data_IF_323329420684
#
_entry.id   IF_323329420684
#
_cell.length_a   1.000
_cell.length_b   1.000
_cell.length_c   1.000
_cell.angle_alpha   90.00
_cell.angle_beta   90.00
_cell.angle_gamma   90.00
#
_symmetry.space_group_name_H-M   'P 1'
#
loop_
_entity.id
_entity.type
_entity.pdbx_description
1 polymer ?
#
# COMPACT_ATOMS: atom_id res chain seq x y z
N UNK A 1 2.21 -1.08 -27.66
CA UNK A 1 3.47 -1.05 -26.63
C UNK A 1 4.43 -0.74 -27.27
N UNK A 2 5.64 -0.31 -26.97
CA UNK A 2 6.85 0.28 -27.54
C UNK A 2 7.84 0.09 -26.26
N UNK A 3 8.59 -0.73 -27.01
CA UNK A 3 10.03 -1.24 -25.83
C UNK A 3 11.09 0.16 -26.44
N UNK A 4 11.26 0.40 -25.04
CA UNK A 4 12.82 0.98 -25.30
C UNK A 4 13.59 1.33 -24.47
N UNK A 5 14.41 0.81 -24.61
CA UNK A 5 16.01 0.57 -23.95
C UNK A 5 16.79 2.12 -24.30
N UNK A 6 17.09 2.63 -22.88
CA UNK A 6 17.72 3.97 -22.64
C UNK A 6 19.24 3.37 -21.80
N UNK A 7 19.87 3.77 -22.33
CA UNK A 7 21.61 3.47 -21.74
C UNK A 7 21.71 5.58 -21.28
N UNK A 8 22.50 5.60 -20.08
CA UNK A 8 23.37 6.22 -19.56
C UNK A 8 24.13 5.80 -18.86
N UNK A 9 25.38 6.82 -19.57
CA UNK A 9 26.91 6.55 -19.06
C UNK A 9 27.63 7.63 -18.09
N UNK A 10 28.48 7.69 -17.42
CA UNK A 10 29.14 8.78 -16.64
C UNK A 10 29.91 9.06 -17.00
N UNK A 11 29.87 10.05 -17.24
CA UNK A 11 31.24 10.97 -18.04
C UNK A 11 32.45 10.81 -17.29
N UNK A 12 33.07 9.84 -16.45
CA UNK A 12 33.95 9.85 -15.58
C UNK A 12 34.97 7.96 -15.81
N UNK A 13 34.13 7.51 -16.10
CA UNK A 13 33.96 6.02 -16.44
C UNK A 13 33.94 5.55 -17.74
N UNK A 14 35.00 6.06 -17.90
CA UNK A 14 34.93 5.60 -20.07
C UNK A 14 35.68 3.99 -20.32
N UNK A 15 35.00 2.98 -21.06
CA UNK A 15 35.85 1.89 -21.44
C UNK A 15 35.82 0.40 -20.03
N UNK A 16 35.28 -0.45 -20.67
CA UNK A 16 34.73 -1.63 -20.17
C UNK A 16 36.19 -1.81 -18.96
N UNK A 17 36.37 -1.19 -17.82
CA UNK A 17 37.50 -1.43 -17.19
C UNK A 17 39.37 -1.58 -17.92
N UNK A 18 39.97 -1.87 -16.36
CA UNK A 18 41.26 -1.16 -16.71
C UNK A 18 42.33 -3.07 -16.91
N UNK A 19 41.99 -2.76 -18.19
CA UNK A 19 43.12 -3.38 -19.51
C UNK A 19 42.38 -5.07 -19.81
N UNK A 20 42.62 -5.80 -21.19
CA UNK A 20 42.22 -5.02 -21.96
C UNK A 20 41.02 -4.60 -21.73
N UNK A 21 41.43 -2.83 -22.22
CA UNK A 21 40.20 -1.94 -22.05
C UNK A 21 39.43 -2.65 -23.63
N UNK A 22 38.09 -3.25 -23.76
CA UNK A 22 37.57 -3.09 -25.08
C UNK A 22 36.41 -1.50 -24.92
N UNK A 23 36.22 -1.52 -26.33
CA UNK A 23 35.93 -0.09 -26.44
C UNK A 23 34.43 -0.04 -26.42
N UNK A 24 33.89 -0.98 -25.28
CA UNK A 24 32.68 -1.07 -25.38
C UNK A 24 32.20 -0.63 -23.99
N UNK A 25 31.09 0.21 -23.66
CA UNK A 25 30.57 0.16 -22.43
C UNK A 25 28.84 0.28 -22.69
N UNK A 26 27.69 0.00 -21.82
CA UNK A 26 26.34 -0.47 -22.38
C UNK A 26 26.27 -1.27 -22.43
N UNK A 27 24.97 -1.89 -23.23
CA UNK A 27 24.43 -2.79 -23.17
C UNK A 27 23.74 -3.25 -24.90
N UNK A 28 24.30 -4.87 -25.34
CA UNK A 28 24.09 -5.29 -26.62
C UNK A 28 22.82 -5.96 -26.57
N UNK A 29 22.03 -5.61 -27.68
CA UNK A 29 20.27 -6.07 -27.49
C UNK A 29 20.33 -7.19 -28.66
N UNK A 30 20.08 -8.52 -28.90
CA UNK A 30 20.69 -9.89 -29.55
C UNK A 30 19.15 -10.27 -29.78
N UNK A 31 17.77 -10.24 -29.26
CA UNK A 31 16.62 -10.56 -29.75
C UNK A 31 15.84 -10.02 -28.66
N UNK A 32 14.40 -9.82 -29.13
CA UNK A 32 13.54 -9.51 -28.07
C UNK A 32 12.62 -10.15 -28.22
N UNK A 33 11.81 -11.29 -27.40
CA UNK A 33 11.20 -12.07 -27.24
C UNK A 33 9.76 -11.70 -26.52
N UNK A 34 8.42 -11.84 -26.76
CA UNK A 34 7.23 -11.44 -26.06
C UNK A 34 6.73 -13.09 -25.57
N UNK A 35 6.47 -13.24 -24.58
CA UNK A 35 5.78 -14.57 -24.45
C UNK A 35 4.48 -14.74 -23.57
N UNK A 36 3.45 -15.18 -23.46
CA UNK A 36 2.24 -15.21 -22.58
C UNK A 36 2.53 -15.98 -21.51
N UNK A 37 1.82 -15.76 -20.44
CA UNK A 37 1.57 -16.13 -19.05
C UNK A 37 2.20 -17.71 -19.07
N UNK A 38 1.40 -18.78 -20.27
CA UNK A 38 2.15 -20.33 -20.30
C UNK A 38 3.19 -20.48 -20.98
N UNK A 39 4.79 -18.67 -21.58
CA UNK A 39 4.94 -19.38 -21.88
C UNK A 39 5.68 -19.21 -23.06
N UNK A 40 4.36 -19.10 -24.16
CA UNK A 40 4.54 -19.25 -25.98
C UNK A 40 4.66 -18.25 -26.23
N UNK A 41 5.50 -17.85 -27.57
CA UNK A 41 6.06 -16.75 -28.09
C UNK A 41 4.93 -16.09 -28.55
N UNK A 42 4.34 -14.94 -28.40
CA UNK A 42 3.31 -13.92 -28.92
C UNK A 42 3.85 -13.22 -30.17
N UNK A 43 5.73 -12.96 -29.59
CA UNK A 43 5.97 -12.28 -30.66
C UNK A 43 7.67 -12.42 -30.50
N UNK A 44 8.52 -12.48 -31.67
CA UNK A 44 9.97 -12.52 -31.98
C UNK A 44 11.00 -11.49 -33.00
N UNK A 45 11.74 -11.07 -32.62
CA UNK A 45 12.48 -10.25 -33.75
C UNK A 45 13.78 -10.19 -32.70
N UNK A 46 14.69 -11.27 -33.70
CA UNK A 46 15.81 -12.02 -33.52
C UNK A 46 16.87 -10.81 -33.96
N UNK A 47 16.79 -9.72 -34.37
CA UNK A 47 17.65 -8.40 -35.15
C UNK A 47 18.87 -8.98 -35.90
N UNK A 48 18.17 -9.52 -36.76
CA UNK A 48 19.23 -10.17 -38.02
C UNK A 48 19.70 -9.18 -39.06
N UNK A 49 19.07 -7.19 -38.64
CA UNK A 49 19.35 -6.23 -39.56
C UNK A 49 19.39 -5.51 -38.53
N UNK A 50 19.46 -4.23 -39.53
CA UNK A 50 19.21 -2.95 -38.73
C UNK A 50 18.32 -2.32 -39.22
N UNK A 51 16.74 -2.75 -39.23
CA UNK A 51 15.94 -1.89 -39.92
C UNK A 51 14.66 -2.09 -38.63
N UNK A 52 14.84 -3.41 -37.75
CA UNK A 52 13.57 -3.50 -37.21
C UNK A 52 13.56 -2.43 -35.66
N UNK A 53 14.55 -2.25 -35.55
CA UNK A 53 15.03 -0.86 -34.48
C UNK A 53 15.19 0.51 -35.23
N UNK A 54 14.98 1.30 -34.11
CA UNK A 54 15.63 2.84 -34.41
C UNK A 54 16.23 3.08 -33.21
N UNK A 55 17.38 3.70 -33.22
CA UNK A 55 18.12 4.67 -32.13
C UNK A 55 18.24 5.77 -32.56
N UNK A 56 18.41 6.68 -31.42
CA UNK A 56 18.79 8.35 -31.38
C UNK A 56 19.04 8.53 -29.94
N UNK A 57 20.21 10.02 -30.30
CA UNK A 57 20.35 10.04 -28.58
C UNK A 57 19.19 10.75 -27.83
N UNK A 58 19.17 10.60 -26.37
CA UNK A 58 18.41 11.21 -25.78
C UNK A 58 18.57 12.63 -25.66
N UNK A 59 17.08 13.25 -25.79
CA UNK A 59 16.70 15.15 -25.81
C UNK A 59 17.25 15.37 -24.14
N UNK A 60 18.25 15.80 -23.64
CA UNK A 60 18.28 17.32 -23.03
C UNK A 60 17.10 18.02 -22.45
N UNK A 61 16.77 18.37 -21.42
CA UNK A 61 15.68 19.54 -21.15
C UNK A 61 15.25 20.64 -21.50
N UNK A 62 16.32 20.71 -22.71
CA UNK A 62 15.82 21.83 -24.08
C UNK A 62 15.47 20.93 -25.46
N UNK A 63 15.42 19.93 -25.18
CA UNK A 63 15.10 19.04 -26.56
C UNK A 63 16.75 18.79 -27.16
N UNK A 64 17.67 18.80 -27.06
CA UNK A 64 18.73 18.70 -27.88
C UNK A 64 19.08 17.39 -27.73
N UNK A 65 19.22 16.70 -29.08
CA UNK A 65 19.83 15.30 -28.71
C UNK A 65 21.09 15.26 -28.08
N UNK A 66 21.83 14.08 -27.10
CA UNK A 66 22.85 13.75 -26.85
C UNK A 66 23.45 12.73 -28.03
N UNK A 67 24.48 12.65 -27.73
CA UNK A 67 25.46 11.78 -28.66
C UNK A 67 24.58 10.40 -28.47
N UNK A 68 24.67 9.67 -30.12
CA UNK A 68 23.94 8.71 -30.35
C UNK A 68 25.35 7.56 -30.86
N UNK A 69 25.76 6.47 -29.45
CA UNK A 69 26.47 5.74 -30.36
C UNK A 69 25.94 4.23 -30.51
N UNK A 70 25.06 4.00 -30.98
CA UNK A 70 23.96 3.42 -31.06
C UNK A 70 24.58 2.57 -32.59
N UNK A 71 24.66 1.25 -32.76
CA UNK A 71 24.92 0.82 -33.68
C UNK A 71 24.60 -1.17 -34.26
N UNK A 72 24.14 -1.18 -35.49
CA UNK A 72 23.97 -2.43 -35.72
C UNK A 72 25.57 -3.32 -35.81
N UNK A 73 25.59 -4.72 -35.16
CA UNK A 73 27.35 -5.84 -35.02
C UNK A 73 26.61 -7.12 -35.19
N UNK A 74 27.47 -7.80 -35.97
CA UNK A 74 27.33 -9.08 -36.11
C UNK A 74 28.62 -9.26 -35.22
N UNK A 75 28.26 -10.39 -33.97
CA UNK A 75 28.80 -10.21 -32.94
C UNK A 75 29.27 -12.10 -33.08
N UNK A 76 29.89 -12.80 -32.88
CA UNK A 76 30.29 -14.35 -32.36
C UNK A 76 29.91 -13.89 -30.67
N UNK A 77 29.05 -14.59 -29.69
CA UNK A 77 28.85 -14.21 -28.00
C UNK A 77 28.74 -16.37 -27.61
N UNK A 78 29.21 -16.18 -26.40
CA UNK A 78 28.54 -17.32 -25.83
C UNK A 78 27.12 -17.13 -24.85
N UNK A 79 26.53 -17.81 -24.50
CA UNK A 79 25.19 -17.91 -23.88
C UNK A 79 25.39 -17.77 -22.83
N UNK A 80 24.92 -16.67 -21.72
CA UNK A 80 24.44 -16.94 -20.40
C UNK A 80 22.85 -15.78 -20.17
N UNK A 81 22.16 -17.39 -19.69
CA UNK A 81 20.82 -16.74 -19.19
C UNK A 81 21.03 -16.14 -17.61
N UNK A 82 19.99 -15.30 -17.53
CA UNK A 82 19.58 -14.47 -16.77
C UNK A 82 18.06 -14.47 -16.71
N UNK A 83 17.40 -15.02 -16.15
CA UNK A 83 15.66 -14.49 -15.89
C UNK A 83 15.22 -13.12 -14.56
N UNK A 84 14.54 -12.30 -15.27
CA UNK A 84 14.54 -11.58 -13.72
C UNK A 84 13.04 -10.89 -14.23
N UNK A 85 12.22 -11.13 -13.34
CA UNK A 85 10.55 -10.80 -13.66
C UNK A 85 10.12 -9.60 -12.65
N UNK A 86 8.98 -9.14 -12.42
CA UNK A 86 8.20 -8.29 -11.63
C UNK A 86 8.42 -8.35 -10.55
N UNK A 87 9.30 -9.19 -9.97
CA UNK A 87 9.35 -10.04 -8.41
C UNK A 87 10.80 -8.81 -8.06
N UNK A 88 11.51 -9.20 -9.01
CA UNK A 88 12.95 -8.64 -8.76
C UNK A 88 13.25 -7.29 -9.22
N UNK A 89 12.16 -6.59 -9.42
CA UNK A 89 12.06 -5.04 -9.45
C UNK A 89 11.91 -4.48 -8.07
N UNK A 90 13.45 -3.65 -7.80
CA UNK A 90 12.78 -3.11 -6.41
C UNK A 90 12.01 -1.96 -6.46
N UNK A 91 11.38 -1.60 -5.66
CA UNK A 91 10.16 -0.11 -5.98
C UNK A 91 11.14 0.61 -5.15
N UNK A 92 11.20 1.98 -5.82
CA UNK A 92 11.96 3.11 -5.60
C UNK A 92 11.27 3.77 -4.13
N UNK A 93 11.62 4.71 -4.02
CA UNK A 93 10.83 5.93 -2.86
C UNK A 93 9.50 6.14 -3.47
N UNK A 94 8.65 6.27 -2.26
CA UNK A 94 7.40 7.00 -3.07
C UNK A 94 8.06 8.54 -3.91
N UNK A 95 7.12 8.91 -4.90
CA UNK A 95 7.37 10.02 -5.39
C UNK A 95 6.24 10.85 -4.91
N UNK A 96 4.80 10.55 -4.38
CA UNK A 96 4.53 11.74 -3.81
C UNK A 96 4.53 11.62 -2.20
N UNK A 97 4.34 12.60 -1.69
CA UNK A 97 4.35 12.88 -0.73
C UNK A 97 3.23 11.86 0.56
N UNK A 98 2.30 12.64 0.29
CA UNK A 98 0.60 12.28 0.97
C UNK A 98 -0.21 11.60 -0.31
N UNK A 99 -1.29 10.58 -0.20
CA UNK A 99 -2.18 10.07 -1.16
C UNK A 99 -3.27 11.71 -1.06
N UNK A 100 -4.04 12.02 -1.86
CA UNK A 100 -4.64 13.17 -1.83
C UNK A 100 -5.34 13.29 -0.80
N UNK A 101 -5.35 14.60 -0.39
CA UNK A 101 -5.93 14.99 0.74
C UNK A 101 -5.64 14.44 2.46
N UNK A 102 -4.87 13.60 2.33
CA UNK A 102 -4.16 13.01 3.53
C UNK A 102 -3.39 13.72 4.03
N UNK A 103 -2.40 13.96 5.23
CA UNK A 103 -2.32 14.54 6.19
C UNK A 103 -1.25 13.82 7.21
N UNK A 104 0.30 13.90 7.61
CA UNK A 104 0.76 13.53 8.67
C UNK A 104 0.97 14.72 8.99
N UNK A 105 0.67 14.36 11.01
CA UNK A 105 1.13 15.15 12.20
C UNK A 105 1.96 14.59 12.88
N UNK A 106 2.97 15.78 13.84
CA UNK A 106 3.40 15.05 15.10
C UNK A 106 2.99 15.67 16.34
N UNK A 107 2.99 15.88 17.71
CA UNK A 107 2.89 17.05 18.65
C UNK A 107 4.57 16.58 18.96
N UNK A 108 4.77 17.57 18.85
CA UNK A 108 7.09 17.49 19.58
C UNK A 108 7.59 18.01 18.37
N UNK A 109 8.53 17.46 18.03
CA UNK A 109 10.09 18.53 17.32
C UNK A 109 10.22 17.04 16.27
N UNK A 110 9.94 15.91 16.28
CA UNK A 110 10.60 14.34 16.01
C UNK A 110 10.00 14.81 14.49
N UNK A 111 11.60 14.30 13.62
CA UNK A 111 11.66 14.39 12.53
C UNK A 111 11.73 12.94 11.41
N UNK A 112 12.11 11.97 12.52
CA UNK A 112 12.28 10.38 11.69
C UNK A 112 10.83 9.89 11.76
N UNK A 113 10.93 8.71 10.86
CA UNK A 113 9.96 8.04 10.37
C UNK A 113 9.54 6.49 11.73
N UNK A 114 10.71 6.71 12.67
CA UNK A 114 10.24 5.92 14.21
C UNK A 114 9.55 6.56 14.72
N UNK A 115 9.21 7.98 14.66
CA UNK A 115 8.57 8.73 15.84
C UNK A 115 7.06 9.52 15.20
N UNK A 116 6.94 9.21 13.65
CA UNK A 116 6.01 9.92 13.13
C UNK A 116 5.45 9.40 12.46
N UNK A 117 4.05 9.12 11.98
CA UNK A 117 4.10 8.74 10.31
C UNK A 117 4.39 9.19 9.53
N UNK A 118 4.71 8.28 8.50
CA UNK A 118 5.73 8.44 7.25
C UNK A 118 4.82 7.45 5.98
N UNK A 119 5.27 7.93 4.83
CA UNK A 119 4.46 7.05 3.74
C UNK A 119 6.21 6.06 3.13
N UNK A 120 6.43 4.86 3.49
CA UNK A 120 7.55 4.75 2.77
C UNK A 120 7.43 2.99 2.72
N UNK A 121 8.44 2.72 2.46
CA UNK A 121 8.81 1.14 1.66
C UNK A 121 8.18 0.07 2.94
N UNK A 122 7.62 -0.91 2.65
CA UNK A 122 7.99 -1.86 3.71
C UNK A 122 8.89 -2.81 3.76
N UNK A 123 9.72 -2.87 4.14
CA UNK A 123 10.87 -4.19 4.32
C UNK A 123 11.15 -4.80 5.19
N UNK A 124 12.04 -6.34 5.19
CA UNK A 124 11.78 -6.83 6.22
C UNK A 124 12.23 -7.21 7.67
N UNK A 125 12.52 -5.64 7.77
CA UNK A 125 12.67 -5.30 8.93
C UNK A 125 11.87 -4.30 9.30
N UNK A 126 10.67 -3.67 8.67
CA UNK A 126 9.36 -3.41 9.27
C UNK A 126 8.13 -3.47 9.11
N UNK A 127 7.83 -3.70 10.44
CA UNK A 127 6.46 -3.94 10.26
C UNK A 127 5.50 -4.93 9.23
N UNK A 128 4.51 -5.22 8.62
CA UNK A 128 3.94 -6.55 7.44
C UNK A 128 5.09 -7.30 7.29
N UNK A 129 4.84 -8.50 6.44
CA UNK A 129 5.42 -9.11 5.32
C UNK A 129 5.11 -8.72 3.89
N UNK A 130 3.84 -7.76 4.46
CA UNK A 130 3.28 -7.66 2.68
C UNK A 130 2.30 -6.26 2.89
N UNK A 131 2.19 -5.57 2.21
CA UNK A 131 1.03 -4.56 2.05
C UNK A 131 0.05 -4.65 0.89
N UNK A 132 -0.80 -4.40 0.75
CA UNK A 132 -1.91 -4.63 -0.45
C UNK A 132 -1.49 -3.79 -1.53
N UNK A 133 -1.40 -2.10 -1.01
CA UNK A 133 -0.54 -1.51 -1.69
C UNK A 133 0.96 -1.67 -2.26
N UNK A 134 1.45 -2.85 -2.62
CA UNK A 134 2.87 -3.07 -2.18
C UNK A 134 3.43 -2.36 -3.15
N UNK A 135 4.70 -2.18 -2.93
CA UNK A 135 5.01 -1.89 -1.49
C UNK A 135 5.07 -0.64 -0.82
N UNK A 136 4.45 0.18 -0.45
CA UNK A 136 3.99 1.39 0.46
C UNK A 136 3.15 0.91 1.23
N UNK A 137 3.16 1.91 2.31
CA UNK A 137 2.11 1.66 4.04
C UNK A 137 2.47 3.28 4.15
N UNK A 138 1.20 3.86 4.91
CA UNK A 138 1.73 4.59 5.74
C UNK A 138 2.33 3.92 7.06
N UNK A 139 3.03 4.61 8.30
CA UNK A 139 3.48 4.13 9.38
C UNK A 139 4.40 4.24 10.14
N UNK A 140 5.03 4.02 11.43
CA UNK A 140 5.70 4.62 12.24
C UNK A 140 6.68 3.57 12.24
N UNK A 141 7.77 3.25 12.25
CA UNK A 141 8.82 2.45 12.32
C UNK A 141 9.29 1.79 11.24
N UNK A 142 9.42 2.19 10.27
CA UNK A 142 9.99 1.90 9.19
C UNK A 142 11.84 1.62 8.66
N UNK A 143 12.41 2.43 10.17
CA UNK A 143 13.98 2.07 9.92
C UNK A 143 14.37 1.59 11.20
N UNK A 144 13.54 0.84 11.90
CA UNK A 144 13.36 0.10 13.08
C UNK A 144 12.53 0.24 14.18
N UNK A 145 12.53 0.02 15.49
CA UNK A 145 11.16 0.07 16.30
C UNK A 145 10.71 1.57 16.35
N UNK A 146 9.52 2.02 16.81
CA UNK A 146 9.23 3.12 17.19
C UNK A 146 10.07 3.91 18.25
N UNK A 147 10.46 5.10 18.13
CA UNK A 147 10.92 6.18 19.50
C UNK A 147 9.87 5.83 20.67
N UNK A 148 10.79 6.41 22.02
CA UNK A 148 9.82 6.19 23.11
C UNK A 148 9.71 7.75 23.30
N UNK A 149 8.51 8.00 24.15
CA UNK A 149 8.01 9.46 24.52
C UNK A 149 7.04 10.10 23.01
N UNK A 150 6.09 9.11 22.67
CA UNK A 150 5.81 9.68 21.61
C UNK A 150 4.42 10.17 22.02
N UNK A 151 4.26 11.65 22.18
CA UNK A 151 2.74 12.10 22.41
C UNK A 151 1.71 11.36 21.84
N UNK A 152 1.75 12.11 20.58
CA UNK A 152 0.78 11.65 19.38
C UNK A 152 1.28 12.39 18.16
N UNK A 153 1.95 10.66 17.51
CA UNK A 153 1.55 10.69 16.08
C UNK A 153 0.68 10.72 15.48
N UNK A 154 0.58 11.52 14.39
CA UNK A 154 -0.83 11.59 13.16
C UNK A 154 -1.48 10.99 11.89
N UNK A 155 -1.73 10.72 11.27
CA UNK A 155 -2.05 10.71 10.28
C UNK A 155 -3.83 10.66 9.87
N UNK A 156 -4.14 11.54 9.30
CA UNK A 156 -4.96 12.60 9.34
C UNK A 156 -5.63 12.26 7.54
N UNK A 157 -7.36 11.58 7.62
CA UNK A 157 -8.20 11.39 6.43
C UNK A 157 -8.40 12.85 5.78
N UNK A 158 -8.25 12.92 4.49
CA UNK A 158 -9.69 13.35 4.23
C UNK A 158 -11.01 14.18 4.10
N UNK A 159 -11.43 14.84 3.96
CA UNK A 159 -13.01 14.92 4.12
C UNK A 159 -13.92 14.06 3.91
N UNK A 160 -14.77 13.35 4.30
CA UNK A 160 -15.66 12.73 3.89
C UNK A 160 -17.35 13.01 4.00
N UNK A 161 -18.05 13.22 3.17
CA UNK A 161 -19.64 13.83 3.09
C UNK A 161 -20.40 12.01 3.16
N UNK A 162 -20.93 11.78 3.78
CA UNK A 162 -21.85 10.49 4.44
C UNK A 162 -22.90 10.99 3.49
N UNK A 163 -23.40 10.42 2.70
CA UNK A 163 -24.41 10.45 1.90
C UNK A 163 -25.88 10.00 2.61
N UNK A 164 -26.87 10.86 2.71
CA UNK A 164 -28.15 10.42 3.30
C UNK A 164 -28.79 9.24 3.06
N UNK A 165 -28.28 8.68 1.54
CA UNK A 165 -29.16 7.73 1.07
C UNK A 165 -27.82 6.44 0.93
N UNK A 166 -28.11 5.54 1.41
CA UNK A 166 -26.85 4.24 1.04
C UNK A 166 -26.69 3.75 2.20
N UNK A 167 -25.47 2.91 2.15
CA UNK A 167 -24.67 2.45 3.00
C UNK A 167 -23.16 2.95 2.72
N UNK A 168 -22.43 3.64 4.07
CA UNK A 168 -21.13 3.86 3.74
C UNK A 168 -20.00 3.44 5.15
N UNK A 169 -19.15 2.53 4.87
CA UNK A 169 -18.51 2.40 5.83
C UNK A 169 -16.68 3.06 5.89
N UNK A 170 -16.02 2.84 6.69
CA UNK A 170 -14.91 3.40 6.86
C UNK A 170 -14.21 1.35 6.74
N UNK A 171 -13.25 2.10 5.73
CA UNK A 171 -12.22 0.99 5.70
C UNK A 171 -10.85 0.94 5.83
N UNK A 172 -9.49 0.48 6.46
CA UNK A 172 -8.42 0.35 6.23
C UNK A 172 -7.96 -0.63 6.63
N UNK A 173 -6.60 -1.22 6.02
CA UNK A 173 -5.52 -2.70 6.27
C UNK A 173 -4.61 -1.53 7.65
N UNK A 174 -4.65 -2.85 8.49
CA UNK A 174 -3.63 -2.08 9.49
C UNK A 174 -2.81 -3.26 9.59
N UNK A 175 -1.92 -3.38 10.42
CA UNK A 175 -0.75 -4.36 11.04
C UNK A 175 -0.10 -3.43 11.85
N UNK A 176 -0.39 -4.11 13.61
CA UNK A 176 0.53 -3.15 14.58
C UNK A 176 1.21 -3.92 15.76
N UNK A 177 2.33 -3.50 16.18
CA UNK A 177 3.33 -4.07 17.08
C UNK A 177 3.47 -3.00 18.05
N UNK A 178 3.02 -3.14 19.15
CA UNK A 178 3.57 -1.92 20.23
C UNK A 178 3.62 -2.79 21.61
N UNK A 179 4.20 -2.20 22.62
CA UNK A 179 3.76 -2.85 24.29
C UNK A 179 2.66 -2.75 24.36
N UNK A 180 1.94 -4.02 25.18
CA UNK A 180 0.79 -3.93 25.32
C UNK A 180 0.35 -3.13 26.50
N UNK A 181 -0.69 -2.76 26.61
CA UNK A 181 -1.33 -2.20 28.02
C UNK A 181 -0.62 -0.55 27.79
N UNK A 182 0.81 -0.57 27.21
CA UNK A 182 1.24 1.01 27.61
C UNK A 182 1.48 1.61 25.83
N UNK A 183 1.55 1.17 24.72
CA UNK A 183 1.71 2.12 23.82
C UNK A 183 0.70 1.22 22.67
N UNK A 184 0.27 2.14 21.63
CA UNK A 184 -0.69 1.87 20.31
C UNK A 184 -1.47 2.61 20.02
N UNK A 185 -2.18 2.17 18.93
CA UNK A 185 -2.44 2.71 18.13
C UNK A 185 -4.49 3.21 18.17
N UNK A 186 -4.48 4.12 17.67
CA UNK A 186 -5.95 4.24 17.91
C UNK A 186 -6.91 4.94 17.15
N UNK A 187 -7.71 4.82 16.20
CA UNK A 187 -8.71 5.53 15.65
C UNK A 187 -9.41 6.91 15.85
N UNK A 188 -9.57 7.96 15.63
CA UNK A 188 -10.49 8.66 16.21
C UNK A 188 -11.43 9.28 14.95
N UNK A 189 -12.40 9.91 15.39
CA UNK A 189 -13.15 10.57 14.61
C UNK A 189 -13.89 11.83 14.99
N UNK A 190 -13.96 12.69 13.70
CA UNK A 190 -13.96 14.39 14.15
C UNK A 190 -15.58 14.42 12.91
N UNK A 191 -16.59 14.87 13.15
CA UNK A 191 -17.76 15.08 12.78
C UNK A 191 -17.90 16.43 12.49
N UNK A 192 -18.22 17.02 11.15
CA UNK A 192 -18.71 18.28 11.42
C UNK A 192 -17.79 19.20 12.06
N UNK A 193 -17.99 19.90 12.38
CA UNK A 193 -17.24 21.12 13.34
C UNK A 193 -16.87 20.71 14.53
N UNK A 194 -17.23 19.58 15.18
CA UNK A 194 -17.04 19.04 16.58
C UNK A 194 -15.71 18.71 16.97
N UNK A 195 -15.91 18.46 17.80
CA UNK A 195 -14.25 17.68 18.59
C UNK A 195 -13.96 16.03 18.06
N UNK A 196 -12.06 16.01 18.29
CA UNK A 196 -11.79 14.87 18.01
C UNK A 196 -12.63 13.58 18.91
N UNK A 197 -12.95 12.43 18.67
CA UNK A 197 -13.38 11.34 19.59
C UNK A 197 -13.08 10.25 19.21
N UNK A 198 -12.88 9.32 20.48
CA UNK A 198 -12.32 8.13 20.12
C UNK A 198 -12.93 7.20 19.27
N UNK A 199 -12.94 6.27 18.54
CA UNK A 199 -13.63 5.77 17.91
C UNK A 199 -13.76 4.07 18.04
N UNK A 200 -14.28 3.68 18.85
CA UNK A 200 -14.70 2.03 18.44
C UNK A 200 -15.50 1.51 18.28
N UNK A 201 -16.16 1.50 17.35
CA UNK A 201 -17.45 1.08 16.63
C UNK A 201 -17.81 -0.73 16.88
N UNK A 202 -16.84 -1.54 17.74
CA UNK A 202 -17.12 -2.44 17.65
C UNK A 202 -16.05 -3.78 18.05
N UNK A 203 -15.63 -2.89 19.51
CA UNK A 203 -14.55 -3.39 20.03
C UNK A 203 -13.27 -3.70 19.22
N UNK A 204 -12.79 -3.31 18.79
CA UNK A 204 -11.74 -2.98 17.65
C UNK A 204 -10.86 -3.40 18.32
N UNK A 205 -10.31 -2.95 19.87
CA UNK A 205 -9.00 -2.48 20.06
C UNK A 205 -8.86 -3.73 20.91
N UNK A 206 -7.21 -4.14 21.28
CA UNK A 206 -7.36 -5.49 21.79
C UNK A 206 -6.80 -5.16 22.97
N UNK A 207 -6.13 -4.46 23.23
CA UNK A 207 -5.27 -3.39 25.10
C UNK A 207 -6.71 -2.66 25.08
N UNK A 208 -5.70 -1.61 26.61
CA UNK A 208 -6.26 -0.36 27.09
C UNK A 208 -5.26 0.15 27.88
N UNK A 209 -4.86 1.25 27.10
CA UNK A 209 -3.87 1.90 27.56
C UNK A 209 -3.57 2.03 29.04
N UNK A 210 -2.57 2.28 29.93
CA UNK A 210 -2.60 2.54 31.21
C UNK A 210 -2.71 3.85 31.47
N UNK A 211 -3.55 4.15 32.28
CA UNK A 211 -3.89 5.90 32.44
C UNK A 211 -2.62 6.58 32.41
N UNK A 212 -1.49 6.16 33.12
CA UNK A 212 -0.90 6.94 33.47
C UNK A 212 0.63 6.74 32.25
N UNK A 213 0.70 6.25 31.41
CA UNK A 213 1.46 5.84 29.76
C UNK A 213 2.53 6.96 29.49
N UNK A 214 1.54 8.55 29.86
CA UNK A 214 2.15 9.71 29.88
C UNK A 214 2.48 10.33 28.41
N UNK A 215 1.22 9.55 27.71
CA UNK A 215 0.95 10.71 26.31
C UNK A 215 -0.63 10.31 25.99
N UNK A 216 -1.10 11.32 25.02
CA UNK A 216 -2.44 11.67 24.58
C UNK A 216 -2.86 10.50 24.52
N UNK A 217 -3.09 9.53 24.43
CA UNK A 217 -3.67 8.04 24.42
C UNK A 217 -3.68 7.25 25.73
N UNK A 218 -3.09 7.93 26.47
CA UNK A 218 -3.54 7.44 27.96
C UNK A 218 -4.76 7.15 28.28
N UNK A 219 -5.34 5.84 28.82
CA UNK A 219 -6.44 5.86 29.42
C UNK A 219 -7.53 4.54 28.38
N UNK A 220 -7.59 5.01 26.56
CA UNK A 220 -8.05 4.52 26.16
C UNK A 220 -7.42 3.39 25.47
N UNK A 221 -8.83 2.34 24.48
CA UNK A 221 -8.33 1.00 24.33
C UNK A 221 -7.38 1.39 22.74
N UNK A 222 -6.85 0.63 22.15
CA UNK A 222 -5.97 0.69 21.33
C UNK A 222 -5.37 -0.63 20.71
N UNK A 223 -4.78 -0.60 19.42
CA UNK A 223 -4.42 -1.57 18.89
C UNK A 223 -2.89 -1.51 19.78
N UNK A 224 -2.51 -3.14 19.85
CA UNK A 224 -1.64 -3.16 20.62
C UNK A 224 -0.43 -4.67 19.65
N UNK A 225 -0.49 -5.54 19.89
CA UNK A 225 0.15 -6.70 19.94
C UNK A 225 -0.39 -7.54 18.79
N UNK A 226 -1.03 -6.67 17.86
CA UNK A 226 -2.22 -7.42 16.85
C UNK A 226 -1.02 -8.72 16.39
N UNK A 227 -0.44 -8.33 15.31
CA UNK A 227 0.55 -8.88 14.29
C UNK A 227 1.68 -9.55 14.56
N UNK A 228 2.71 -9.30 15.73
CA UNK A 228 3.75 -9.70 16.05
C UNK A 228 3.72 -10.80 17.17
N UNK A 229 4.79 -11.26 17.67
CA UNK A 229 5.00 -11.70 19.01
C UNK A 229 6.41 -11.42 19.16
N UNK A 230 6.94 -11.48 20.18
CA UNK A 230 8.14 -10.87 20.97
C UNK A 230 8.50 -10.57 22.18
N UNK A 231 9.14 -9.61 22.87
CA UNK A 231 9.70 -9.38 24.06
C UNK A 231 10.22 -7.71 24.21
N UNK A 232 8.94 -6.98 24.00
CA UNK A 232 8.83 -5.86 24.65
C UNK A 232 10.48 -5.13 25.10
N UNK A 233 10.96 -5.78 26.44
CA UNK A 233 12.21 -5.28 26.74
C UNK A 233 13.37 -5.35 26.52
N UNK A 234 13.39 -6.35 24.81
CA UNK A 234 14.63 -6.46 24.68
C UNK A 234 14.34 -5.92 23.15
N UNK A 235 13.13 -5.09 23.03
CA UNK A 235 13.23 -4.59 21.78
C UNK A 235 12.73 -5.44 20.14
N UNK A 236 12.54 -6.88 21.01
CA UNK A 236 12.07 -7.95 19.78
C UNK A 236 11.20 -8.46 19.37
N UNK A 237 10.97 -8.51 18.01
CA UNK A 237 9.47 -9.09 17.19
C UNK A 237 9.94 -10.10 16.28
N UNK A 238 8.73 -10.32 15.93
CA UNK A 238 8.92 -11.25 14.53
C UNK A 238 7.15 -11.29 14.13
N UNK A 239 6.95 -10.74 13.08
CA UNK A 239 5.39 -10.79 12.13
C UNK A 239 4.98 -12.42 12.01
N UNK A 240 3.62 -12.31 12.61
CA UNK A 240 2.70 -13.57 12.82
C UNK A 240 2.21 -13.58 11.60
N UNK A 241 1.50 -12.76 11.25
CA UNK A 241 0.38 -12.71 9.86
C UNK A 241 0.40 -11.12 8.93
N UNK A 242 -0.18 -11.07 7.92
CA UNK A 242 0.10 -10.17 7.16
C UNK A 242 -1.01 -9.07 7.57
N UNK A 243 -1.13 -7.38 7.62
CA UNK A 243 -2.47 -7.37 7.86
C UNK A 243 -3.89 -7.26 7.75
N UNK A 244 -4.49 -6.90 8.90
CA UNK A 244 -6.27 -7.37 8.54
C UNK A 244 -6.71 -5.82 7.90
N UNK A 245 -7.72 -6.79 7.84
CA UNK A 245 -8.97 -5.29 7.12
C UNK A 245 -9.99 -4.77 7.99
N UNK A 246 -10.18 -3.84 8.85
CA UNK A 246 -11.10 -3.27 9.49
C UNK A 246 -12.42 -2.50 8.89
N UNK A 247 -13.25 -2.46 9.18
CA UNK A 247 -14.37 -1.92 8.22
C UNK A 247 -15.57 -1.56 9.83
N UNK A 248 -15.81 -0.65 9.27
CA UNK A 248 -17.15 -0.09 10.55
C UNK A 248 -17.98 0.33 9.65
N UNK A 249 -19.54 0.39 10.08
CA UNK A 249 -20.43 0.87 9.63
C UNK A 249 -20.40 2.72 9.84
N UNK A 250 -21.23 3.51 8.77
CA UNK A 250 -21.05 4.78 9.26
C UNK A 250 -22.79 5.39 9.16
N UNK A 251 -23.56 4.16 9.51
CA UNK A 251 -24.90 4.75 8.72
C UNK A 251 -25.26 5.62 10.30
N UNK A 252 -24.71 6.24 11.25
CA UNK A 252 -24.80 6.71 12.68
C UNK A 252 -24.53 8.49 11.87
N UNK A 253 -23.60 8.25 10.97
CA UNK A 253 -23.60 9.85 10.38
C UNK A 253 -23.50 10.05 9.36
N UNK A 254 -25.01 9.28 8.55
CA UNK A 254 -25.93 10.09 7.31
C UNK A 254 -26.00 11.21 7.84
N UNK A 255 -25.43 12.43 6.08
CA UNK A 255 -25.73 13.96 6.04
C UNK A 255 -24.56 14.41 6.72
N UNK A 256 -23.78 13.80 7.69
CA UNK A 256 -22.62 14.82 8.31
C UNK A 256 -21.50 14.49 7.50
N UNK A 257 -20.42 15.58 7.34
CA UNK A 257 -18.89 15.34 6.62
C UNK A 257 -18.10 14.87 8.32
N UNK A 258 -17.79 13.53 7.95
CA UNK A 258 -16.49 13.05 8.69
C UNK A 258 -15.02 13.04 8.65
N UNK A 259 -14.19 13.16 9.53
CA UNK A 259 -12.84 12.85 9.15
C UNK A 259 -12.28 11.78 9.95
N UNK A 260 -11.30 11.00 9.70
CA UNK A 260 -10.48 10.27 10.70
C UNK A 260 -9.04 10.88 11.45
N UNK A 261 -8.66 10.65 12.15
CA UNK A 261 -7.02 10.75 12.72
C UNK A 261 -6.97 9.25 13.22
N UNK A 262 -5.48 8.53 12.23
CA UNK A 262 -4.87 7.50 13.61
C UNK A 262 -3.58 8.14 13.97
N UNK A 263 -4.04 7.60 15.15
CA UNK A 263 -3.38 8.02 16.38
C UNK A 263 -2.37 7.11 17.11
N UNK A 264 -0.86 7.18 17.00
CA UNK A 264 -0.33 6.01 17.63
C UNK A 264 0.63 7.14 19.53
N UNK A 265 0.93 6.52 20.11
CA UNK A 265 1.41 6.93 21.57
C UNK A 265 2.31 5.57 21.77
N UNK A 266 3.82 6.30 22.39
CA UNK A 266 4.49 5.38 23.31
C UNK A 266 5.14 5.98 24.58
N UNK A 267 4.45 5.49 25.74
CA UNK A 267 5.64 5.52 26.83
C UNK A 267 7.08 5.87 26.81
N UNK A 268 7.80 5.95 27.97
CA UNK A 268 9.47 6.29 28.03
C UNK A 268 10.15 4.91 27.95
N UNK A 269 9.68 3.86 27.77
CA UNK A 269 10.86 2.43 28.16
C UNK A 269 10.95 1.33 27.45
N UNK A 270 9.56 0.62 26.71
CA UNK A 270 9.88 0.13 25.68
C UNK A 270 9.13 0.35 24.17
N UNK A 271 10.17 -0.06 23.05
CA UNK A 271 9.56 -0.41 21.66
C UNK A 271 9.71 -1.28 20.63
N UNK A 272 8.56 -1.04 20.30
CA UNK A 272 8.74 -2.26 19.33
C UNK A 272 8.56 -1.78 17.43
N UNK A 273 7.56 -2.96 17.18
CA UNK A 273 8.24 -2.64 15.47
C UNK A 273 7.19 -1.20 14.93
N UNK A 274 5.68 -1.11 15.08
CA UNK A 274 5.11 0.34 15.38
C UNK A 274 3.55 -0.24 14.96
N UNK A 275 3.24 0.55 14.25
CA UNK A 275 1.81 0.35 13.71
C UNK A 275 1.86 1.21 11.70
N UNK A 276 0.99 0.09 11.30
CA UNK A 276 1.45 0.57 9.80
C UNK A 276 -0.12 0.29 9.29
N UNK A 277 -0.33 1.36 8.28
CA UNK A 277 -1.78 1.31 7.41
C UNK A 277 -1.82 1.60 6.11
N UNK A 278 -2.96 0.74 5.63
CA UNK A 278 -2.80 0.91 4.04
C UNK A 278 -4.42 0.53 3.94
N UNK A 279 -4.71 1.15 2.26
CA UNK A 279 -6.38 0.76 2.19
C UNK A 279 -7.02 1.78 3.15
N UNK A 280 -6.48 2.63 3.20
CA UNK A 280 -7.44 3.37 4.13
C UNK A 280 -8.51 4.76 3.35
N UNK A 281 -9.84 4.32 3.82
CA UNK A 281 -10.86 5.29 3.41
C UNK A 281 -12.79 5.09 3.64
N UNK A 282 -13.41 5.91 3.02
CA UNK A 282 -14.54 5.75 3.24
C UNK A 282 -15.30 4.92 1.49
N UNK A 283 -15.93 3.97 2.04
CA UNK A 283 -16.27 3.08 0.86
C UNK A 283 -17.86 3.47 1.02
N UNK A 284 -18.45 4.15 0.00
CA UNK A 284 -19.67 4.04 -0.52
C UNK A 284 -19.99 3.46 -1.41
N UNK A 285 -21.79 2.82 -1.40
CA UNK A 285 -22.32 2.61 -1.71
C UNK A 285 -23.08 3.03 -2.75
N UNK A 286 -22.65 3.28 -4.32
CA UNK A 286 -22.86 4.01 -5.08
C UNK A 286 -24.28 3.46 -5.75
N UNK A 287 -25.34 3.57 -5.37
CA UNK A 287 -26.56 3.22 -6.27
C UNK A 287 -26.93 4.49 -7.42
N UNK A 288 -26.22 4.34 -8.53
CA UNK A 288 -26.05 5.80 -9.16
C UNK A 288 -27.21 5.98 -9.67
N UNK A 289 -28.30 5.23 -9.74
CA UNK A 289 -29.95 5.81 -10.21
C UNK A 289 -30.93 5.64 -9.48
N UNK A 290 -32.19 5.72 -9.14
CA UNK A 290 -33.35 5.10 -8.59
C UNK A 290 -33.46 3.87 -10.17
N UNK A 291 -33.47 2.83 -9.80
CA UNK A 291 -33.21 1.76 -10.90
C UNK A 291 -33.22 0.29 -10.14
N UNK A 292 -33.50 -0.77 -11.01
CA UNK A 292 -34.07 -2.15 -10.70
C UNK A 292 -32.46 -2.60 -10.59
N UNK A 293 -32.16 -3.36 -9.96
CA UNK A 293 -30.91 -4.23 -9.81
C UNK A 293 -31.35 -5.73 -9.69
N UNK A 294 -31.06 -6.68 -11.02
CA UNK A 294 -31.65 -7.81 -10.77
C UNK A 294 -30.17 -8.52 -10.80
N UNK A 295 -29.85 -9.47 -10.05
CA UNK A 295 -28.90 -10.24 -9.69
C UNK A 295 -28.55 -11.33 -11.04
N UNK A 296 -27.26 -11.61 -11.34
CA UNK A 296 -27.40 -12.57 -12.22
C UNK A 296 -27.99 -13.44 -12.55
N UNK A 297 -28.54 -14.42 -13.33
CA UNK A 297 -29.49 -15.53 -13.29
C UNK A 297 -28.93 -16.37 -12.54
N UNK A 298 -29.76 -17.13 -11.50
CA UNK A 298 -29.24 -18.58 -10.41
C UNK A 298 -29.61 -19.08 -11.29
N UNK A 299 -29.03 -20.36 -11.97
CA UNK A 299 -29.48 -21.49 -12.65
C UNK A 299 -29.58 -22.53 -11.44
N UNK A 300 -30.86 -22.69 -11.32
CA UNK A 300 -31.12 -24.03 -9.91
C UNK A 300 -31.08 -25.24 -10.60
N UNK A 301 -31.30 -25.48 -11.97
CA UNK A 301 -31.39 -26.45 -12.90
C UNK A 301 -30.15 -27.26 -13.15
N UNK A 302 -29.53 -27.93 -12.62
CA UNK A 302 -28.65 -29.33 -13.01
C UNK A 302 -29.54 -29.98 -13.22
N UNK A 303 -29.69 -31.00 -14.48
CA UNK A 303 -30.78 -31.66 -15.02
C UNK A 303 -31.17 -32.95 -14.32
N UNK A 304 -30.13 -33.46 -13.11
CA UNK A 304 -29.98 -34.72 -12.69
C UNK A 304 -30.22 -34.73 -11.11
N UNK A 305 -30.64 -33.67 -10.26
CA UNK A 305 -30.86 -33.51 -9.05
C UNK A 305 -32.10 -33.43 -8.24
N UNK A 306 -33.25 -34.07 -8.17
CA UNK A 306 -34.62 -33.45 -7.50
C UNK A 306 -34.38 -33.53 -6.24
N UNK A 307 -34.86 -32.02 -5.57
CA UNK A 307 -34.49 -31.21 -3.95
C UNK A 307 -33.81 -30.34 -3.37
N UNK A 308 -34.23 -28.64 -3.76
CA UNK A 308 -34.34 -28.41 -2.96
C UNK A 308 -33.09 -27.34 -2.80
N UNK A 309 -32.25 -26.47 -3.48
CA UNK A 309 -32.12 -25.38 -2.94
C UNK A 309 -32.50 -24.16 -2.97
N UNK A 310 -33.26 -23.78 -1.29
CA UNK A 310 -33.92 -22.58 -1.24
C UNK A 310 -32.75 -21.64 -1.26
N UNK A 311 -33.24 -20.38 -2.52
CA UNK A 311 -31.95 -19.32 -2.23
C UNK A 311 -33.19 -18.47 -0.91
N UNK A 312 -32.08 -18.44 0.02
CA UNK A 312 -32.91 -17.15 1.17
C UNK A 312 -32.02 -15.70 0.91
N UNK A 313 -32.48 -14.69 1.03
CA UNK A 313 -31.94 -13.85 0.81
C UNK A 313 -32.59 -12.57 1.84
N UNK A 314 -31.53 -12.34 2.61
CA UNK A 314 -31.24 -11.24 3.58
C UNK A 314 -30.33 -10.08 2.55
N UNK A 315 -31.46 -9.02 3.31
CA UNK A 315 -31.82 -8.05 2.73
C UNK A 315 -32.31 -6.61 3.21
N UNK A 316 -31.33 -5.39 4.03
CA UNK A 316 -31.93 -4.48 4.70
C UNK A 316 -32.78 -3.34 3.51
N UNK A 317 -34.23 -3.32 3.44
CA UNK A 317 -34.91 -2.99 2.50
C UNK A 317 -35.57 -1.65 3.19
N UNK A 318 -35.36 -0.35 2.47
CA UNK A 318 -35.04 0.98 3.21
C UNK A 318 -36.82 1.44 2.77
N UNK A 319 -37.64 1.86 3.19
CA UNK A 319 -39.08 2.29 3.14
C UNK A 319 -39.85 2.78 2.04
N UNK A 320 -39.26 2.77 0.85
CA UNK A 320 -39.58 3.16 -0.69
C UNK A 320 -38.96 1.84 -1.69
N UNK A 321 -38.64 0.78 -0.68
CA UNK A 321 -37.71 -0.36 -2.08
C UNK A 321 -38.68 -1.22 -1.54
N UNK A 322 -38.83 -2.27 -2.78
CA UNK A 322 -38.88 -3.53 -2.92
C UNK A 322 -38.09 -4.69 -3.63
N UNK A 323 -38.33 -5.90 -2.84
CA UNK A 323 -37.82 -6.95 -3.62
C UNK A 323 -38.88 -7.95 -4.00
N UNK A 324 -38.54 -8.05 -5.24
CA UNK A 324 -39.31 -9.29 -6.01
C UNK A 324 -38.37 -10.79 -6.62
N UNK A 325 -38.31 -12.00 -6.47
CA UNK A 325 -37.93 -13.21 -6.94
C UNK A 325 -39.48 -13.42 -8.18
#
# INVERSE_FOLDING_TARGET
>A
VDFRVVVDTSAFTDYGGSYPPDNREGVTVSQLRVVNYEGSTLFIDEIQNSTTMSHSGLPDAQGNPAPDDWGFFTMLKGDQHISRNFEDASANSPTVNDAPGWARAITGSCSSDICKFTLNRVTSNSGPSTSASFPYAYGVGFSGNYAASINEARLISPWYDIPMNGTSYLTFDHWSCSEVSWDGGAVFIKVNNGGWQHYDPGNWYTSTIYAGAGHSLAGLSAFGTNHCTGQASGGTWTSTSPMTNMVASLANYRGDSVRFKFAFGSDSIWNLAGWFIDNAGVRIANFGETGYWLSPAIEIDSEEKFNLGFVDVDAEIHEESWIRG
#
